data_IF_668962297994
#
_entry.id   IF_668962297994
#
_cell.length_a   1.000
_cell.length_b   1.000
_cell.length_c   1.000
_cell.angle_alpha   90.00
_cell.angle_beta   90.00
_cell.angle_gamma   90.00
#
_symmetry.space_group_name_H-M   'P 1'
#
loop_
_entity.id
_entity.type
_entity.pdbx_description
1 polymer ?
#
# COMPACT_ATOMS: atom_id res chain seq x y z
N UNK A 1 -8.15 -15.31 5.02
CA UNK A 1 -6.71 -15.26 4.66
C UNK A 1 -6.89 -14.55 3.30
N UNK A 2 -5.51 -13.73 3.13
CA UNK A 2 -5.32 -13.01 1.50
C UNK A 2 -4.00 -13.17 1.48
N UNK A 3 -3.15 -13.31 0.35
CA UNK A 3 -2.45 -13.33 -0.06
C UNK A 3 -1.70 -11.97 -0.55
N UNK A 4 -0.71 -11.35 -0.41
CA UNK A 4 -0.57 -9.63 -0.89
C UNK A 4 1.10 -10.12 -0.96
N UNK A 5 1.92 -9.16 -1.87
CA UNK A 5 2.79 -9.05 -2.32
C UNK A 5 3.76 -7.94 -1.58
N UNK A 6 4.87 -7.94 -0.55
CA UNK A 6 5.03 -7.10 0.38
C UNK A 6 5.90 -5.83 -0.98
N UNK A 7 6.49 -6.03 -1.92
CA UNK A 7 6.69 -5.22 -2.92
C UNK A 7 6.20 -4.34 -3.59
N UNK A 8 4.49 -4.84 -3.33
CA UNK A 8 3.48 -3.37 -3.92
C UNK A 8 3.61 -2.23 -2.63
N UNK A 9 4.02 -2.05 -1.43
CA UNK A 9 3.76 -1.58 -0.21
C UNK A 9 5.28 -1.20 0.32
N UNK A 10 6.08 -1.75 0.62
CA UNK A 10 7.82 -1.08 0.74
C UNK A 10 8.61 -1.45 -0.33
N UNK A 11 9.37 -0.14 -0.07
CA UNK A 11 10.36 0.29 -1.37
C UNK A 11 11.72 -0.73 -1.59
N UNK A 12 11.61 -1.75 0.22
CA UNK A 12 13.25 -2.16 0.19
C UNK A 12 12.91 -3.61 -0.46
N UNK A 13 11.31 -4.54 -0.55
CA UNK A 13 11.69 -5.60 -1.33
C UNK A 13 11.48 -5.48 -2.45
N UNK A 14 12.87 -5.72 -3.24
CA UNK A 14 13.15 -5.46 -4.64
C UNK A 14 12.97 -6.93 -5.71
N UNK A 15 12.16 -7.61 -4.74
CA UNK A 15 11.72 -8.96 -5.23
C UNK A 15 10.20 -9.25 -5.03
N UNK A 16 9.29 -10.34 -5.68
CA UNK A 16 8.25 -10.55 -5.04
C UNK A 16 8.14 -11.38 -4.17
N UNK A 17 7.20 -11.25 -2.86
CA UNK A 17 7.65 -11.66 -1.49
C UNK A 17 5.98 -11.98 -1.36
N UNK A 18 5.49 -13.05 -1.29
CA UNK A 18 4.33 -13.06 -1.59
C UNK A 18 3.86 -13.75 -0.24
N UNK A 19 3.22 -12.99 0.87
CA UNK A 19 2.60 -13.61 2.10
C UNK A 19 1.20 -13.71 2.25
N UNK A 20 0.72 -14.72 3.04
CA UNK A 20 -0.16 -14.39 3.60
C UNK A 20 -1.08 -14.08 5.24
N UNK A 21 -1.85 -13.24 4.87
CA UNK A 21 -2.03 -12.50 6.31
C UNK A 21 -3.49 -12.98 6.40
N UNK A 22 -3.73 -12.08 7.86
CA UNK A 22 -5.41 -11.72 7.76
C UNK A 22 -6.53 -10.90 6.84
N UNK A 23 -7.22 -11.00 7.05
CA UNK A 23 -7.94 -9.85 5.57
C UNK A 23 -8.29 -8.82 6.14
N UNK A 24 -8.34 -8.93 7.02
CA UNK A 24 -8.13 -7.52 8.24
C UNK A 24 -6.74 -6.74 8.33
N UNK A 25 -5.50 -7.47 8.14
CA UNK A 25 -4.41 -6.29 7.82
C UNK A 25 -4.38 -6.19 6.18
N UNK A 26 -4.91 -6.99 5.63
CA UNK A 26 -4.52 -6.48 4.01
C UNK A 26 -5.58 -5.46 3.86
N UNK A 27 -6.87 -5.86 4.45
CA UNK A 27 -7.82 -4.51 4.62
C UNK A 27 -6.93 -2.79 5.13
N UNK A 28 -6.38 -3.17 6.21
CA UNK A 28 -5.25 -2.00 6.51
C UNK A 28 -4.52 -1.71 5.39
N UNK A 29 -3.53 -2.19 5.09
CA UNK A 29 -2.88 -2.53 4.09
C UNK A 29 -3.14 -1.33 2.93
N UNK A 30 -4.38 -1.61 2.40
CA UNK A 30 -5.21 -1.21 1.12
C UNK A 30 -5.48 0.46 1.04
N UNK A 31 -6.63 0.13 2.41
CA UNK A 31 -6.45 1.68 2.75
C UNK A 31 -5.60 2.85 3.23
N UNK A 32 -4.09 2.32 3.95
CA UNK A 32 -3.46 3.79 3.78
C UNK A 32 -2.98 3.82 2.59
N UNK A 33 -2.72 2.81 1.54
CA UNK A 33 -1.86 3.19 0.54
C UNK A 33 -3.18 3.47 -0.14
N UNK A 34 -4.23 3.46 0.27
CA UNK A 34 -5.20 4.60 -1.08
C UNK A 34 -5.39 6.23 -0.25
N UNK A 35 -4.92 6.23 0.92
CA UNK A 35 -5.39 7.89 1.25
C UNK A 35 -4.09 8.66 1.60
N UNK A 36 -2.58 7.74 1.11
CA UNK A 36 -1.31 8.36 1.14
C UNK A 36 -1.35 8.41 -0.38
N UNK A 37 -2.11 7.72 -1.59
CA UNK A 37 -2.29 8.36 -3.25
C UNK A 37 -3.50 9.70 -3.35
N UNK A 38 -4.28 9.63 -2.11
CA UNK A 38 -5.05 10.88 -2.40
C UNK A 38 -4.65 12.13 -1.49
N UNK A 39 -3.71 12.22 -0.75
CA UNK A 39 -2.70 13.04 0.20
C UNK A 39 -2.11 13.42 -0.75
N UNK A 40 -1.17 12.43 -1.52
CA UNK A 40 -0.35 13.02 -2.86
C UNK A 40 -0.58 13.95 -3.79
N UNK A 41 -2.00 13.38 -4.30
CA UNK A 41 -3.03 14.03 -5.27
C UNK A 41 -3.18 15.06 -4.76
N UNK A 42 -3.61 15.41 -3.45
CA UNK A 42 -4.46 16.93 -2.66
C UNK A 42 -2.96 17.69 -2.63
N UNK A 43 -1.99 17.45 -2.25
CA UNK A 43 -0.92 18.26 -1.92
C UNK A 43 0.12 18.45 -3.61
N UNK A 44 -0.04 17.79 -4.56
CA UNK A 44 0.08 18.28 -5.84
C UNK A 44 -0.55 19.02 -6.28
N UNK A 45 -2.20 19.24 -5.95
CA UNK A 45 -2.79 20.40 -6.42
C UNK A 45 -2.77 21.32 -5.56
N UNK A 46 -1.74 21.46 -4.72
CA UNK A 46 -1.63 23.09 -3.65
C UNK A 46 -0.60 23.49 -3.91
N UNK A 47 0.54 22.60 -4.44
CA UNK A 47 2.07 23.27 -4.29
C UNK A 47 2.14 23.23 -6.12
N UNK A 48 1.25 23.20 -7.09
CA UNK A 48 1.92 23.04 -8.58
C UNK A 48 0.04 23.39 -9.17
#
# INVERSE_FOLDING_TARGET
MKKINLRDYYPYYTQDMIVEVPDEVALLLREYTVQWKRMQKHWHRIMY
#
